data_IF_351826313261
#
_entry.id   IF_351826313261
#
_cell.length_a   1.000
_cell.length_b   1.000
_cell.length_c   1.000
_cell.angle_alpha   90.00
_cell.angle_beta   90.00
_cell.angle_gamma   90.00
#
_symmetry.space_group_name_H-M   'P 1'
#
loop_
_entity.id
_entity.type
_entity.pdbx_description
1 polymer ?
#
# COMPACT_ATOMS: atom_id res chain seq x y z
N UNK A 1 25.67 2.50 2.39
CA UNK A 1 24.47 2.68 1.62
C UNK A 1 22.94 3.53 1.95
N UNK A 2 22.35 4.13 1.03
CA UNK A 2 21.25 5.05 1.24
C UNK A 2 20.07 3.86 2.05
N UNK A 3 20.09 3.19 1.37
CA UNK A 3 19.11 2.51 0.90
C UNK A 3 18.62 1.60 2.87
N UNK A 4 19.86 0.91 2.31
CA UNK A 4 20.47 0.04 3.98
C UNK A 4 20.24 1.11 4.99
N UNK A 5 20.37 2.18 5.41
CA UNK A 5 20.08 3.67 6.52
C UNK A 5 19.04 3.22 6.45
N UNK A 6 18.16 4.17 5.23
CA UNK A 6 16.36 4.18 5.61
C UNK A 6 15.65 2.56 5.80
N UNK A 7 16.25 1.32 5.40
CA UNK A 7 15.63 0.42 5.80
C UNK A 7 15.45 0.17 7.35
N UNK A 8 17.41 0.48 7.93
CA UNK A 8 17.36 0.39 9.27
C UNK A 8 16.42 1.60 10.19
N UNK A 9 16.23 2.87 9.19
CA UNK A 9 15.51 3.46 10.31
C UNK A 9 13.92 3.41 10.35
N UNK A 10 13.39 2.58 9.37
CA UNK A 10 12.17 1.75 9.04
C UNK A 10 11.51 0.91 9.97
N UNK A 11 12.51 0.04 9.90
CA UNK A 11 12.19 -1.55 10.65
C UNK A 11 13.57 -1.83 11.75
N UNK A 12 14.04 -0.97 12.04
CA UNK A 12 14.91 -1.07 13.03
C UNK A 12 16.27 -2.19 13.27
N UNK A 13 16.47 -2.94 11.98
CA UNK A 13 17.36 -3.94 11.65
C UNK A 13 16.81 -5.09 11.26
N UNK A 14 15.33 -4.77 11.31
CA UNK A 14 14.92 -6.62 11.15
C UNK A 14 14.56 -6.31 9.30
N UNK A 15 14.65 -6.58 8.38
CA UNK A 15 13.94 -6.67 7.30
C UNK A 15 12.98 -7.56 7.21
N UNK A 16 11.10 -6.81 6.94
CA UNK A 16 10.36 -7.75 7.69
C UNK A 16 9.61 -8.22 6.63
N UNK A 17 8.74 -8.29 5.60
CA UNK A 17 7.60 -8.95 5.27
C UNK A 17 7.43 -10.14 5.59
N UNK A 18 7.37 -10.33 7.15
CA UNK A 18 6.87 -11.58 7.95
C UNK A 18 5.50 -11.37 8.69
N UNK A 19 4.58 -10.28 8.34
CA UNK A 19 3.08 -9.98 8.55
C UNK A 19 2.24 -11.09 7.64
N UNK A 20 1.69 -11.60 8.44
CA UNK A 20 0.82 -12.70 8.01
C UNK A 20 -0.62 -11.87 6.43
N UNK A 21 -0.67 -12.68 5.45
CA UNK A 21 -1.43 -12.20 4.54
C UNK A 21 -2.70 -13.52 4.41
N UNK A 22 -3.76 -13.18 4.06
CA UNK A 22 -5.06 -13.42 4.07
C UNK A 22 -5.53 -13.27 2.98
N UNK A 23 -6.24 -14.32 1.73
CA UNK A 23 -6.63 -14.07 0.35
C UNK A 23 -7.92 -14.35 0.72
N UNK A 24 -8.96 -12.85 0.13
CA UNK A 24 -10.00 -13.83 -0.67
C UNK A 24 -10.19 -13.56 -2.08
N UNK A 25 -10.02 -14.64 -2.63
CA UNK A 25 -10.00 -14.74 -4.21
C UNK A 25 -11.43 -14.63 -4.67
N UNK A 26 -11.90 -13.91 -5.57
CA UNK A 26 -12.84 -13.88 -6.83
C UNK A 26 -13.79 -13.33 -6.23
N UNK A 27 -13.47 -12.20 -5.29
CA UNK A 27 -14.90 -11.42 -4.30
C UNK A 27 -15.54 -10.24 -5.67
N UNK A 28 -16.41 -10.51 -5.15
CA UNK A 28 -17.47 -9.60 -5.54
C UNK A 28 -17.40 -8.20 -5.51
N UNK A 29 -17.37 -6.97 -5.75
CA UNK A 29 -17.61 -6.08 -5.63
C UNK A 29 -18.14 -5.33 -7.03
N UNK A 30 -19.45 -4.46 -6.66
CA UNK A 30 -20.60 -4.09 -7.51
C UNK A 30 -19.66 -2.56 -7.77
N UNK A 31 -19.03 -2.04 -7.08
CA UNK A 31 -18.43 -0.59 -7.55
C UNK A 31 -17.22 -0.79 -8.52
N UNK A 32 -17.14 -1.87 -8.79
CA UNK A 32 -15.77 -2.23 -10.53
C UNK A 32 -16.86 -3.13 -11.41
N UNK A 33 -18.37 -3.57 -11.32
CA UNK A 33 -18.86 -4.36 -12.15
C UNK A 33 -19.19 -3.93 -14.10
N UNK A 34 -18.74 -2.67 -13.91
CA UNK A 34 -18.92 -2.03 -15.04
C UNK A 34 -17.13 -1.96 -15.82
N UNK A 35 -16.56 -2.42 -15.04
CA UNK A 35 -14.94 -2.75 -16.08
C UNK A 35 -15.05 -3.74 -16.83
N UNK A 36 -14.56 -3.20 -18.23
CA UNK A 36 -14.64 -4.09 -19.39
C UNK A 36 -13.62 -4.86 -19.49
N UNK A 37 -12.44 -4.81 -19.01
CA UNK A 37 -10.97 -5.93 -19.04
C UNK A 37 -11.12 -6.20 -17.69
N UNK A 38 -11.89 -6.79 -16.97
CA UNK A 38 -11.66 -7.42 -15.36
C UNK A 38 -12.21 -8.46 -15.45
N UNK A 39 -11.02 -9.57 -15.00
CA UNK A 39 -11.37 -10.75 -14.85
C UNK A 39 -12.07 -11.27 -13.60
N UNK A 40 -11.20 -10.62 -12.53
CA UNK A 40 -11.04 -10.57 -11.01
C UNK A 40 -10.40 -9.81 -10.35
N UNK A 41 -11.26 -9.93 -8.44
CA UNK A 41 -10.80 -8.89 -8.13
C UNK A 41 -10.15 -10.00 -6.84
N UNK A 42 -8.52 -10.02 -6.48
CA UNK A 42 -8.56 -10.52 -4.74
C UNK A 42 -8.24 -9.40 -3.93
N UNK A 43 -8.55 -9.98 -2.82
CA UNK A 43 -8.75 -8.99 -1.49
C UNK A 43 -7.82 -9.52 -0.69
N UNK A 44 -7.07 -8.80 -0.19
CA UNK A 44 -5.68 -8.95 0.74
C UNK A 44 -6.08 -8.42 1.42
N UNK A 45 -5.88 -8.95 2.84
CA UNK A 45 -5.82 -8.91 3.99
C UNK A 45 -4.56 -8.47 4.83
N UNK A 46 -3.99 -7.38 5.51
CA UNK A 46 -2.58 -7.61 5.85
C UNK A 46 -2.67 -7.22 7.02
N UNK A 47 -2.51 -8.61 7.93
CA UNK A 47 -2.22 -8.42 9.29
C UNK A 47 -1.17 -7.22 9.90
N UNK A 48 -1.03 -6.46 10.48
CA UNK A 48 0.13 -5.26 11.00
C UNK A 48 0.16 -5.54 12.55
N UNK A 49 1.74 -4.91 12.53
CA UNK A 49 1.74 -4.54 14.41
C UNK A 49 0.33 -3.49 14.98
N UNK A 50 -0.13 -3.31 15.75
CA UNK A 50 -0.64 -3.03 17.08
C UNK A 50 -1.80 -3.64 16.15
N UNK A 51 -3.02 -3.92 15.39
CA UNK A 51 -3.77 -4.21 14.53
C UNK A 51 -4.47 -2.89 13.66
N UNK A 52 -3.34 -2.56 13.36
CA UNK A 52 -3.19 -1.34 12.18
C UNK A 52 -3.00 -2.41 11.10
N UNK A 53 -4.06 -2.91 10.72
CA UNK A 53 -4.23 -3.88 8.99
C UNK A 53 -4.26 -2.82 7.72
N UNK A 54 -3.96 -3.45 6.94
CA UNK A 54 -4.24 -2.96 5.53
C UNK A 54 -4.71 -4.28 4.96
N UNK A 55 -5.79 -3.26 3.84
CA UNK A 55 -6.24 -3.89 2.83
C UNK A 55 -6.04 -3.24 1.72
N UNK A 56 -5.91 -4.55 0.57
CA UNK A 56 -5.52 -4.13 -0.95
C UNK A 56 -6.33 -4.93 -1.82
N UNK A 57 -6.71 -4.43 -2.62
CA UNK A 57 -7.36 -5.22 -4.07
C UNK A 57 -6.12 -5.38 -5.15
N UNK A 58 -6.39 -6.95 -5.33
CA UNK A 58 -5.38 -6.95 -6.55
C UNK A 58 -6.52 -7.26 -7.96
N UNK A 59 -6.77 -6.46 -8.91
CA UNK A 59 -7.23 -6.88 -10.07
C UNK A 59 -6.93 -7.39 -10.91
N UNK A 60 -7.13 -8.05 -11.35
CA UNK A 60 -7.06 -8.75 -12.34
C UNK A 60 -7.33 -8.43 -14.00
N UNK A 61 -7.20 -8.34 -15.30
CA UNK A 61 -7.34 -8.06 -16.43
C UNK A 61 -7.31 -9.40 -16.84
N UNK A 62 -8.71 -9.72 -18.20
CA UNK A 62 -8.87 -10.84 -18.72
C UNK A 62 -7.69 -11.01 -19.79
N UNK A 63 -7.28 -9.65 -20.72
CA UNK A 63 -6.48 -9.85 -21.10
C UNK A 63 -4.93 -8.88 -20.57
N UNK A 64 -4.18 -9.91 -19.90
CA UNK A 64 -3.09 -9.31 -19.37
C UNK A 64 -1.34 -9.14 -20.22
N UNK A 65 -0.90 -7.84 -20.11
CA UNK A 65 0.33 -7.60 -20.71
C UNK A 65 1.16 -8.01 -19.90
N UNK A 66 1.10 -9.08 -19.03
CA UNK A 66 2.12 -9.14 -17.60
C UNK A 66 2.57 -8.34 -16.83
N UNK A 67 2.08 -7.23 -16.78
CA UNK A 67 2.84 -6.20 -15.65
C UNK A 67 2.18 -6.09 -15.05
N UNK A 68 2.61 -5.38 -13.28
CA UNK A 68 1.94 -5.01 -12.26
C UNK A 68 1.53 -3.25 -12.17
N UNK A 69 0.50 -2.85 -12.17
CA UNK A 69 0.61 -1.40 -11.16
C UNK A 69 0.38 -1.45 -9.59
N UNK A 70 1.32 -0.62 -8.85
CA UNK A 70 0.45 -0.53 -7.49
C UNK A 70 0.02 0.54 -8.05
N UNK A 71 -1.10 0.71 -7.69
CA UNK A 71 -1.86 2.16 -7.02
C UNK A 71 -2.61 2.25 -5.64
N UNK A 72 -1.28 3.54 -5.29
CA UNK A 72 -1.62 4.06 -3.90
C UNK A 72 -2.54 5.48 -3.17
N UNK A 73 -3.42 5.23 -2.68
CA UNK A 73 -4.19 6.12 -2.90
C UNK A 73 -3.46 7.10 -1.95
N UNK A 74 -4.25 8.08 -1.88
CA UNK A 74 -4.03 9.47 -0.92
C UNK A 74 -4.47 9.80 0.72
N UNK A 75 -4.37 10.96 1.03
CA UNK A 75 -5.57 10.98 2.18
C UNK A 75 -7.03 11.53 1.93
N UNK A 76 -7.19 11.28 0.59
CA UNK A 76 -8.62 11.11 0.40
C UNK A 76 -9.70 10.04 0.60
N UNK A 77 -9.16 9.54 0.95
CA UNK A 77 -10.07 7.78 1.88
C UNK A 77 -9.41 6.27 1.10
N UNK A 78 -10.70 6.20 0.54
CA UNK A 78 -10.25 4.52 -0.06
C UNK A 78 -9.81 4.79 -1.44
N UNK A 79 -9.08 3.96 -1.74
CA UNK A 79 -8.42 3.73 -3.21
C UNK A 79 -9.51 3.93 -4.29
N UNK A 80 -10.89 3.61 -4.00
CA UNK A 80 -12.34 3.71 -5.10
C UNK A 80 -12.05 5.43 -5.35
N UNK A 81 -11.42 5.96 -4.99
CA UNK A 81 -11.44 7.62 -5.49
C UNK A 81 -10.17 7.47 -6.48
N UNK A 82 -9.32 6.24 -6.72
CA UNK A 82 -8.96 6.71 -8.22
C UNK A 82 -9.20 5.29 -8.81
N UNK A 83 -10.64 4.87 -9.09
CA UNK A 83 -11.27 4.21 -9.60
C UNK A 83 -11.30 4.11 -11.07
N UNK A 84 -11.03 5.63 -12.01
CA UNK A 84 -10.78 5.36 -13.04
C UNK A 84 -9.82 5.59 -13.31
N UNK A 85 -8.44 5.66 -12.60
CA UNK A 85 -6.85 5.29 -12.95
C UNK A 85 -7.14 3.83 -12.83
N UNK A 86 -7.84 3.15 -12.10
CA UNK A 86 -7.73 1.44 -11.70
C UNK A 86 -7.95 1.13 -13.44
N UNK A 87 -9.94 1.31 -13.56
CA UNK A 87 -9.85 1.47 -14.76
C UNK A 87 -9.27 1.04 -15.95
N UNK A 88 -8.26 2.73 -16.23
CA UNK A 88 -7.47 2.84 -16.95
C UNK A 88 -6.45 2.14 -17.46
N UNK A 89 -5.72 1.49 -16.21
CA UNK A 89 -4.48 0.36 -16.18
C UNK A 89 -5.22 -0.53 -16.25
N UNK A 90 -6.40 -1.29 -16.08
CA UNK A 90 -7.41 -2.81 -16.47
C UNK A 90 -6.95 -2.61 -18.06
N UNK A 91 -7.52 -1.73 -18.45
CA UNK A 91 -8.31 -1.51 -20.32
C UNK A 91 -7.02 -1.84 -21.04
N UNK A 92 -5.70 -0.98 -20.31
CA UNK A 92 -4.26 -1.04 -20.84
C UNK A 92 -3.36 -2.72 -20.52
N UNK A 93 -4.33 -3.51 -19.86
CA UNK A 93 -3.59 -5.37 -19.48
C UNK A 93 -3.09 -5.42 -18.19
N UNK A 94 -2.44 -4.04 -17.50
CA UNK A 94 -1.96 -4.12 -16.24
C UNK A 94 -3.05 -4.65 -15.16
N UNK A 95 -2.25 -5.81 -14.68
CA UNK A 95 -3.17 -5.95 -13.79
C UNK A 95 -2.33 -4.83 -12.34
N UNK A 96 -3.56 -4.27 -11.61
CA UNK A 96 -3.27 -3.08 -10.91
C UNK A 96 -3.62 -3.62 -9.13
N UNK A 97 -2.60 -3.79 -8.29
CA UNK A 97 -2.85 -3.78 -6.66
C UNK A 97 -3.13 -2.23 -6.08
N UNK A 98 -4.37 -2.13 -5.35
CA UNK A 98 -4.54 -1.09 -5.02
C UNK A 98 -4.43 -0.89 -3.48
N UNK A 99 -4.01 0.12 -3.10
CA UNK A 99 -4.40 0.23 -1.81
C UNK A 99 -4.70 1.71 -1.19
N UNK A 100 -5.18 1.86 0.23
CA UNK A 100 -5.58 3.08 0.97
C UNK A 100 -4.15 3.57 1.57
N UNK A 101 -3.55 4.37 2.40
CA UNK A 101 -3.36 4.74 3.38
C UNK A 101 -3.70 4.46 4.74
N UNK A 102 -2.88 3.92 5.52
CA UNK A 102 -2.60 3.05 6.87
C UNK A 102 -4.27 4.13 7.24
N UNK A 103 -5.09 3.40 7.98
CA UNK A 103 -6.30 3.91 9.14
C UNK A 103 -7.48 4.56 8.26
N UNK A 104 -7.86 4.92 6.39
CA UNK A 104 -8.10 5.49 5.51
C UNK A 104 -8.48 4.13 4.41
N UNK A 105 -9.60 4.58 4.13
CA UNK A 105 -10.53 3.49 3.25
C UNK A 105 -10.75 2.85 4.00
N UNK A 106 -11.07 1.18 3.44
CA UNK A 106 -11.34 0.35 4.28
C UNK A 106 -10.09 -0.34 5.13
N UNK A 107 -9.54 -0.03 5.60
CA UNK A 107 -8.46 0.35 6.65
C UNK A 107 -9.34 0.20 7.97
N UNK A 108 -8.92 -0.55 8.92
CA UNK A 108 -9.60 -0.36 10.39
C UNK A 108 -8.57 0.77 10.85
N UNK A 109 -9.79 1.52 12.18
CA UNK A 109 -9.70 2.07 13.12
C UNK A 109 -9.07 1.41 14.69
N UNK A 110 -8.07 0.94 14.65
CA UNK A 110 -8.19 -0.66 16.29
C UNK A 110 -8.54 0.57 17.17
N UNK A 111 -8.63 -0.08 18.75
CA UNK A 111 -8.56 0.71 19.87
C UNK A 111 -7.29 -0.07 20.40
N UNK A 112 -6.23 0.75 20.56
CA UNK A 112 -4.62 0.11 21.39
C UNK A 112 -5.03 1.07 22.56
N UNK A 113 -4.51 -0.14 23.51
CA UNK A 113 -4.28 0.31 24.93
C UNK A 113 -2.61 0.56 25.05
N UNK A 114 -2.59 1.54 25.10
CA UNK A 114 -1.13 2.66 25.42
C UNK A 114 -0.70 2.31 27.28
N UNK A 115 0.38 1.87 27.93
CA UNK A 115 0.79 2.06 28.52
C UNK A 115 0.74 3.33 29.88
N UNK A 116 0.74 4.47 28.41
CA UNK A 116 1.29 5.95 29.22
C UNK A 116 -0.01 6.56 29.60
N UNK A 117 -1.24 6.54 28.22
CA UNK A 117 -2.19 7.43 27.90
C UNK A 117 -3.41 5.71 27.49
N UNK A 118 -3.80 5.17 27.90
CA UNK A 118 -4.63 4.26 28.16
C UNK A 118 -5.48 3.79 26.57
N UNK A 119 -6.70 3.63 26.42
CA UNK A 119 -7.25 3.22 25.16
C UNK A 119 -7.58 4.15 24.09
N UNK A 120 -6.78 4.33 23.40
CA UNK A 120 -7.18 5.32 21.94
C UNK A 120 -7.35 4.85 21.01
N UNK A 121 -8.53 5.14 20.24
CA UNK A 121 -9.15 4.92 19.13
C UNK A 121 -8.25 5.46 18.16
N UNK A 122 -7.42 4.56 17.16
CA UNK A 122 -6.72 5.33 16.16
C UNK A 122 -7.63 5.48 14.84
N UNK A 123 -7.65 6.61 14.71
CA UNK A 123 -8.21 7.07 13.04
C UNK A 123 -7.76 7.83 12.35
N UNK A 124 -6.40 8.93 12.47
CA UNK A 124 -5.53 9.42 11.80
C UNK A 124 -3.90 8.80 12.42
N UNK A 125 -3.56 9.62 10.93
CA UNK A 125 -1.62 9.61 11.40
C UNK A 125 -1.37 10.31 12.22
N UNK A 126 -1.81 11.00 12.71
CA UNK A 126 -0.86 12.12 13.61
C UNK A 126 -0.86 11.19 14.83
N UNK A 127 -1.62 10.33 15.23
CA UNK A 127 -2.00 9.54 16.72
C UNK A 127 -0.71 8.17 16.32
N UNK A 128 -0.15 7.67 15.28
CA UNK A 128 0.74 7.24 14.81
C UNK A 128 2.14 7.30 15.86
N UNK A 129 2.37 8.32 15.59
CA UNK A 129 3.58 9.40 16.66
C UNK A 129 4.16 8.69 18.03
N UNK A 130 2.19 8.07 18.10
CA UNK A 130 1.99 7.68 20.11
C UNK A 130 2.70 6.00 20.09
N UNK A 131 2.87 5.85 18.90
CA UNK A 131 3.62 3.92 18.92
C UNK A 131 5.19 3.90 18.50
N UNK A 132 5.32 4.91 17.99
CA UNK A 132 7.11 5.54 17.66
C UNK A 132 7.96 4.92 18.94
N UNK A 133 9.05 4.15 18.93
CA UNK A 133 9.64 3.89 20.28
C UNK A 133 10.93 3.94 19.26
N UNK A 134 12.08 3.68 19.98
CA UNK A 134 13.64 2.82 19.71
C UNK A 134 13.16 1.81 19.02
N UNK A 135 12.29 1.08 19.40
CA UNK A 135 12.39 -0.55 18.40
C UNK A 135 11.33 -0.29 17.26
N UNK A 136 10.58 0.38 17.23
CA UNK A 136 9.12 0.48 16.50
C UNK A 136 9.69 1.96 15.67
N UNK A 137 9.05 1.83 14.69
CA UNK A 137 8.49 3.44 13.37
C UNK A 137 7.36 2.99 12.82
N UNK A 138 6.15 4.18 13.23
CA UNK A 138 5.19 4.11 12.37
C UNK A 138 5.23 3.70 10.88
N UNK A 139 6.32 4.34 10.36
CA UNK A 139 6.40 4.50 8.97
C UNK A 139 6.15 3.51 8.43
N UNK A 140 6.44 2.16 8.47
CA UNK A 140 6.45 0.35 8.12
C UNK A 140 4.73 0.45 7.77
N UNK A 141 3.99 0.87 8.96
CA UNK A 141 2.58 0.59 8.45
C UNK A 141 2.22 1.70 6.88
N UNK A 142 2.85 2.53 6.05
CA UNK A 142 2.96 3.00 4.65
C UNK A 142 3.77 2.07 3.92
N UNK A 143 4.60 1.18 4.07
CA UNK A 143 5.24 0.87 3.54
C UNK A 143 5.22 -0.77 3.23
N UNK A 144 5.21 -1.53 4.08
CA UNK A 144 5.62 -2.90 5.01
C UNK A 144 4.02 -3.87 4.02
N UNK A 145 2.92 -3.31 4.02
CA UNK A 145 1.74 -3.86 3.24
C UNK A 145 1.80 -3.72 2.08
N UNK A 146 2.93 -2.79 1.10
CA UNK A 146 3.16 -2.79 0.10
C UNK A 146 4.28 -4.30 -0.74
N UNK A 147 5.23 -4.00 0.65
CA UNK A 147 6.28 -5.26 0.39
C UNK A 147 5.82 -6.74 0.68
N UNK A 148 4.81 -7.17 1.20
CA UNK A 148 3.96 -8.69 1.76
C UNK A 148 3.35 -9.12 0.80
N UNK A 149 2.65 -7.61 0.30
CA UNK A 149 1.91 -8.06 -1.16
C UNK A 149 2.49 -8.50 -2.27
N UNK A 150 3.83 -7.65 -2.55
CA UNK A 150 5.07 -8.05 -3.68
C UNK A 150 5.73 -9.37 -3.46
N UNK A 151 5.62 -9.87 -2.28
CA UNK A 151 5.79 -11.23 -2.18
C UNK A 151 5.38 -12.04 -2.19
N UNK A 152 3.63 -12.34 -1.90
CA UNK A 152 3.22 -12.96 -2.16
C UNK A 152 2.86 -12.98 -3.90
N UNK A 153 2.52 -11.91 -4.52
CA UNK A 153 2.93 -11.73 -5.79
C UNK A 153 4.07 -12.45 -6.61
N UNK A 154 5.04 -12.32 -6.37
CA UNK A 154 5.77 -12.96 -7.00
C UNK A 154 5.51 -14.54 -7.58
N UNK A 155 4.62 -15.08 -7.11
CA UNK A 155 4.28 -16.66 -7.57
C UNK A 155 3.57 -15.89 -9.08
N UNK A 156 2.86 -14.71 -9.45
CA UNK A 156 2.21 -14.48 -10.65
C UNK A 156 2.94 -14.38 -11.53
N UNK A 157 4.43 -13.84 -11.48
CA UNK A 157 6.01 -14.31 -12.26
C UNK A 157 5.06 -12.98 -13.40
N UNK A 158 5.11 -11.90 -12.80
CA UNK A 158 4.82 -10.13 -13.35
C UNK A 158 6.48 -10.06 -14.07
N UNK A 159 6.67 -9.26 -15.23
CA UNK A 159 7.55 -9.07 -16.07
C UNK A 159 8.08 -7.92 -15.30
N UNK A 160 7.18 -6.58 -14.82
CA UNK A 160 7.70 -5.87 -14.37
C UNK A 160 6.48 -5.07 -13.15
N UNK A 161 7.23 -4.25 -12.13
CA UNK A 161 6.31 -3.67 -11.05
C UNK A 161 6.62 -1.97 -11.42
N UNK A 162 5.20 -1.87 -11.37
CA UNK A 162 5.58 -0.17 -11.47
C UNK A 162 4.63 -0.02 -10.08
N UNK A 163 4.89 1.90 -9.63
CA UNK A 163 4.04 1.96 -8.96
C UNK A 163 3.40 3.67 -9.08
N UNK A 164 2.53 4.19 -8.61
CA UNK A 164 1.81 5.66 -8.89
C UNK A 164 1.23 5.65 -7.41
N UNK A 165 1.42 6.90 -7.03
CA UNK A 165 0.49 7.09 -5.76
C UNK A 165 0.24 8.85 -6.01
N UNK A 166 -0.85 9.24 -5.38
CA UNK A 166 -1.40 10.93 -5.47
C UNK A 166 -1.39 11.62 -3.90
N UNK A 167 -1.06 12.63 -3.88
CA UNK A 167 -0.72 13.36 -2.45
C UNK A 167 0.03 12.69 -1.12
N UNK A 168 -0.78 12.14 -0.36
CA UNK A 168 -0.17 10.71 0.59
C UNK A 168 0.45 9.32 0.16
N UNK A 169 -0.40 9.12 -0.78
CA UNK A 169 0.24 7.70 -2.17
C UNK A 169 1.60 7.63 -2.75
N UNK A 170 1.57 9.52 -2.99
CA UNK A 170 3.04 9.85 -4.08
C UNK A 170 3.84 9.89 -3.07
N UNK A 171 3.58 10.52 -1.63
CA UNK A 171 5.17 10.34 -0.50
C UNK A 171 5.24 8.90 -0.49
N UNK A 172 4.06 7.99 -0.32
CA UNK A 172 4.29 6.35 0.15
C UNK A 172 5.31 6.15 -1.30
N UNK A 173 4.36 6.57 -2.37
CA UNK A 173 5.24 5.98 -3.45
C UNK A 173 6.86 6.09 -3.68
N UNK A 174 7.71 7.31 -3.61
CA UNK A 174 8.80 8.25 -3.24
C UNK A 174 9.73 7.13 -2.12
N UNK A 175 8.79 7.08 -1.24
CA UNK A 175 9.64 6.42 -0.10
C UNK A 175 10.16 4.81 0.01
N UNK A 176 8.61 3.65 -0.82
CA UNK A 176 8.62 2.57 -1.11
C UNK A 176 9.83 2.11 -2.26
N UNK A 177 9.95 3.29 -3.19
CA UNK A 177 10.75 2.53 -4.80
C UNK A 177 12.56 2.72 -4.33
N UNK A 178 11.96 3.67 -2.90
CA UNK A 178 13.75 4.08 -2.35
C UNK A 178 14.14 2.84 -1.76
N UNK A 179 13.23 1.89 -1.18
CA UNK A 179 13.52 1.06 -0.28
C UNK A 179 13.33 -0.60 -1.25
N UNK A 180 12.44 -1.31 -2.11
CA UNK A 180 12.83 -1.92 -2.76
C UNK A 180 12.61 -1.76 -4.16
N UNK A 181 13.77 -2.70 -5.27
CA UNK A 181 14.09 -2.69 -6.11
C UNK A 181 13.43 -3.21 -7.39
N UNK A 182 12.81 -4.08 -6.57
CA UNK A 182 11.87 -4.80 -7.67
C UNK A 182 10.72 -3.47 -8.59
N UNK A 183 10.96 -2.62 -8.19
CA UNK A 183 9.83 -1.06 -8.35
C UNK A 183 10.78 -0.84 -9.97
N UNK A 184 10.16 -0.70 -10.84
CA UNK A 184 11.10 -0.67 -12.40
C UNK A 184 10.50 0.61 -12.49
N UNK A 185 9.77 1.38 -12.28
CA UNK A 185 9.17 2.90 -12.47
C UNK A 185 8.04 3.07 -11.43
N UNK A 186 8.52 4.64 -11.11
CA UNK A 186 7.81 5.24 -9.96
C UNK A 186 7.59 6.76 -10.22
N UNK A 187 5.26 6.76 -9.98
CA UNK A 187 5.27 8.13 -10.64
C UNK A 187 4.24 8.55 -9.21
N UNK A 188 5.26 9.44 -8.80
CA UNK A 188 4.62 10.55 -7.42
C UNK A 188 3.95 11.70 -8.12
N UNK A 189 2.46 11.79 -7.76
CA UNK A 189 1.66 12.41 -8.30
C UNK A 189 1.45 13.28 -6.78
N UNK A 190 1.83 14.59 -6.95
CA UNK A 190 1.77 16.10 -6.02
C UNK A 190 1.83 14.75 -4.11
N UNK A 191 2.93 14.31 -4.73
CA UNK A 191 3.48 13.11 -3.11
C UNK A 191 4.86 14.24 -2.40
N UNK A 192 5.04 15.33 -2.95
CA UNK A 192 5.85 15.71 -2.09
C UNK A 192 6.46 17.28 -2.95
N UNK A 193 6.70 18.55 -2.29
CA UNK A 193 7.00 19.57 -2.60
C UNK A 193 8.88 19.64 -2.96
N UNK A 194 9.21 19.89 -4.15
CA UNK A 194 10.67 20.03 -4.69
C UNK A 194 11.63 20.64 -3.29
N UNK A 195 13.03 19.87 -2.98
CA UNK A 195 13.29 20.70 -1.94
C UNK A 195 13.48 22.15 -2.11
N UNK A 196 13.86 22.69 -3.16
CA UNK A 196 14.05 24.23 -3.21
C UNK A 196 12.75 25.35 -2.97
N UNK A 197 11.34 24.81 -2.67
CA UNK A 197 10.82 25.21 -2.16
C UNK A 197 10.00 24.75 -0.78
N UNK A 198 10.92 24.43 0.01
CA UNK A 198 10.69 24.00 1.29
C UNK A 198 11.55 25.72 2.15
#
# INVERSE_FOLDING_TARGET
DKRKNLTNLIWKNTIPYSSLILIDKNIEDLRYSNFINLKSIDKLNIEMEYEINSIAYLFLPENSNNELVIYHQGHAGDFIEGKDSIEFFINEGYSVLAMSMPLLGMNNNPIIDLDNFGKIKFTNHKQLRFLESSTFSPIKFFVEPIGVSLNYLENFNFNAYHMMGISGGGWTTILFSALDDRISQSYSVAGSFPMFMR
#
